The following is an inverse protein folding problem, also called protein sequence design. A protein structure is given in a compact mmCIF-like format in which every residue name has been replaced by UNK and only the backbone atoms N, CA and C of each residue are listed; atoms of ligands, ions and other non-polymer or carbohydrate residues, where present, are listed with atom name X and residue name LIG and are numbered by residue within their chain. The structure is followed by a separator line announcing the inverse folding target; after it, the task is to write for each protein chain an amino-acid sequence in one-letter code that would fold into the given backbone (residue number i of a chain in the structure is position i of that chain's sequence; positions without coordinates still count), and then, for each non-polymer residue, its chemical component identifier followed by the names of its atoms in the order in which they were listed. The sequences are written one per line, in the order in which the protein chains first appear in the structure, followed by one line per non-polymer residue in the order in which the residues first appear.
data_IF_677376741437
#
_entry.id   IF_677376741437
#
_cell.length_a   1.000
_cell.length_b   1.000
_cell.length_c   1.000
_cell.angle_alpha   90.00
_cell.angle_beta   90.00
_cell.angle_gamma   90.00
#
_symmetry.space_group_name_H-M   'P 1'
#
loop_
_entity.id
_entity.type
_entity.pdbx_description
1 polymer ?
#
# COMPACT_ATOMS: atom_id res chain seq x y z
N UNK A 1 -28.19 -20.86 71.00
CA UNK A 1 -29.20 -20.30 70.16
C UNK A 1 -28.24 -18.79 70.47
N UNK A 2 -27.78 -18.17 69.24
CA UNK A 2 -27.11 -16.98 68.60
C UNK A 2 -25.74 -17.09 68.33
N UNK A 3 -25.23 -17.75 67.54
CA UNK A 3 -23.96 -16.91 67.26
C UNK A 3 -23.56 -15.34 66.85
N UNK A 4 -22.70 -15.02 66.85
CA UNK A 4 -22.59 -13.18 66.71
C UNK A 4 -21.48 -13.71 65.57
N UNK A 5 -22.36 -12.83 64.05
CA UNK A 5 -21.48 -12.18 63.19
C UNK A 5 -21.42 -11.31 63.04
N UNK A 6 -19.86 -10.48 63.77
CA UNK A 6 -19.43 -9.40 63.42
C UNK A 6 -18.21 -9.52 63.19
N UNK A 7 -17.36 -9.54 62.14
CA UNK A 7 -16.28 -8.81 61.24
C UNK A 7 -15.63 -9.45 60.01
N UNK A 8 -15.78 -8.78 59.05
CA UNK A 8 -15.39 -8.99 57.58
C UNK A 8 -13.81 -7.78 57.66
N UNK A 9 -12.96 -8.60 57.40
CA UNK A 9 -11.61 -7.53 56.01
C UNK A 9 -10.72 -8.22 57.26
N UNK A 10 -9.33 -8.86 56.43
CA UNK A 10 -8.74 -8.19 54.73
C UNK A 10 -7.81 -9.73 54.64
N UNK A 11 -7.30 -9.89 53.40
CA UNK A 11 -6.63 -9.94 52.54
C UNK A 11 -6.11 -11.66 52.05
N UNK A 12 -6.99 -11.57 50.82
CA UNK A 12 -6.41 -12.69 50.43
C UNK A 12 -6.97 -11.78 48.72
N UNK A 13 -5.75 -11.62 47.66
CA UNK A 13 -5.80 -11.69 46.47
C UNK A 13 -4.24 -10.75 45.74
N UNK A 14 -3.18 -11.67 46.21
CA UNK A 14 -1.75 -11.48 44.83
C UNK A 14 -2.89 -12.16 43.98
N UNK A 15 -1.82 -11.12 42.72
CA UNK A 15 -1.76 -11.91 41.63
C UNK A 15 -2.83 -11.98 41.00
N UNK A 16 -2.86 -10.10 39.84
CA UNK A 16 -3.18 -10.40 38.29
C UNK A 16 -2.66 -9.15 38.15
N UNK A 17 -1.32 -9.31 37.98
CA UNK A 17 -0.61 -8.45 36.49
C UNK A 17 0.46 -9.38 35.81
N UNK A 18 0.11 -9.97 34.87
CA UNK A 18 0.76 -10.33 34.10
C UNK A 18 0.21 -10.65 32.02
N UNK A 19 -1.02 -9.65 31.90
CA UNK A 19 -1.85 -10.16 31.29
C UNK A 19 -1.34 -8.56 29.70
N UNK A 20 -0.07 -8.02 29.93
CA UNK A 20 -0.12 -6.67 29.44
C UNK A 20 1.47 -6.49 27.72
N UNK A 21 2.42 -7.89 28.04
CA UNK A 21 3.37 -8.08 27.18
C UNK A 21 3.01 -8.97 25.54
N UNK A 22 1.83 -8.87 25.07
CA UNK A 22 1.25 -9.30 23.69
C UNK A 22 0.76 -7.73 22.83
N UNK A 23 1.63 -7.50 22.71
CA UNK A 23 1.59 -6.53 21.44
C UNK A 23 2.44 -6.64 20.16
N UNK A 24 1.72 -7.81 19.74
CA UNK A 24 1.75 -8.30 18.58
C UNK A 24 1.91 -7.07 17.42
N UNK A 25 3.40 -7.03 16.44
CA UNK A 25 2.87 -5.49 15.90
C UNK A 25 2.65 -6.47 14.74
N UNK A 26 1.05 -5.90 14.55
CA UNK A 26 0.48 -5.51 13.08
C UNK A 26 1.19 -4.77 11.98
N UNK A 27 2.44 -5.89 11.25
CA UNK A 27 2.47 -4.83 10.04
C UNK A 27 1.51 -4.87 9.20
N UNK A 28 0.59 -3.74 9.06
CA UNK A 28 -0.10 -3.20 7.87
C UNK A 28 0.94 -3.58 6.69
N UNK A 29 0.17 -3.82 5.71
CA UNK A 29 0.50 -4.07 4.23
C UNK A 29 1.24 -2.68 3.57
N UNK A 30 2.25 -2.71 3.09
CA UNK A 30 3.38 -1.53 2.66
C UNK A 30 2.25 -0.75 1.84
N UNK A 31 2.64 0.49 1.77
CA UNK A 31 1.99 1.42 0.91
C UNK A 31 1.70 1.53 -0.49
N UNK A 32 0.80 2.15 -0.77
CA UNK A 32 -0.12 2.31 -2.56
C UNK A 32 0.85 3.22 -2.58
N UNK A 33 1.30 3.42 -4.00
CA UNK A 33 2.03 4.03 -5.00
C UNK A 33 1.47 4.07 -6.16
N UNK A 34 1.64 5.58 -6.20
CA UNK A 34 1.43 6.39 -7.49
C UNK A 34 2.29 6.80 -8.62
N UNK A 35 1.68 6.10 -9.45
CA UNK A 35 2.68 5.77 -11.02
C UNK A 35 2.94 7.43 -11.34
N UNK A 36 4.10 7.77 -12.08
CA UNK A 36 4.13 9.05 -12.83
C UNK A 36 3.91 8.85 -14.39
N UNK A 37 3.07 9.92 -15.08
CA UNK A 37 2.72 9.84 -16.45
C UNK A 37 3.52 9.53 -16.28
N UNK A 38 3.96 9.00 -17.95
CA UNK A 38 5.14 9.41 -19.14
C UNK A 38 4.55 10.17 -20.28
N UNK A 39 5.43 10.90 -20.88
CA UNK A 39 5.18 11.85 -21.67
C UNK A 39 5.56 11.07 -23.26
N UNK A 40 5.21 10.08 -23.19
CA UNK A 40 4.72 8.48 -24.24
C UNK A 40 5.57 7.35 -23.67
N UNK A 41 5.78 6.40 -25.23
CA UNK A 41 6.35 5.26 -24.74
C UNK A 41 7.62 5.44 -24.41
N UNK A 42 7.85 4.55 -23.18
CA UNK A 42 9.40 4.42 -22.53
C UNK A 42 9.89 3.08 -22.91
N UNK A 43 10.29 3.30 -24.21
CA UNK A 43 11.37 1.99 -24.43
C UNK A 43 11.82 0.70 -23.39
N UNK A 44 11.79 -0.20 -23.19
CA UNK A 44 12.37 -1.33 -22.47
C UNK A 44 13.48 -1.69 -23.07
N UNK A 45 14.85 -2.20 -21.99
CA UNK A 45 15.97 -2.68 -22.11
C UNK A 45 15.61 -4.40 -22.04
N UNK A 46 15.96 -5.01 -23.43
CA UNK A 46 16.16 -6.74 -23.57
C UNK A 46 17.26 -7.11 -22.92
N UNK A 47 17.03 -8.46 -22.33
CA UNK A 47 17.91 -9.70 -22.46
C UNK A 47 17.58 -10.59 -22.77
N UNK A 48 18.04 -11.64 -22.31
CA UNK A 48 17.83 -13.23 -22.95
C UNK A 48 16.18 -13.27 -22.46
N UNK A 49 15.67 -13.08 -21.56
CA UNK A 49 14.70 -13.25 -20.51
C UNK A 49 13.48 -12.41 -20.59
N UNK A 50 14.19 -11.09 -19.88
CA UNK A 50 13.12 -10.32 -19.60
C UNK A 50 13.38 -8.70 -20.71
N UNK A 51 12.26 -8.09 -20.91
CA UNK A 51 12.34 -6.86 -20.97
C UNK A 51 12.59 -5.68 -20.02
N UNK A 52 12.82 -4.49 -19.40
CA UNK A 52 12.47 -3.94 -18.46
C UNK A 52 13.22 -2.65 -18.17
N UNK A 53 12.25 -1.74 -18.00
CA UNK A 53 12.78 -0.36 -17.45
C UNK A 53 11.96 0.11 -15.86
N UNK A 54 12.98 1.13 -15.22
CA UNK A 54 12.74 1.77 -14.22
C UNK A 54 11.56 2.81 -14.32
N UNK A 55 10.98 2.62 -13.67
CA UNK A 55 9.30 4.06 -13.58
C UNK A 55 9.57 4.74 -12.27
N UNK A 56 9.47 5.84 -11.86
CA UNK A 56 9.24 6.69 -11.60
C UNK A 56 7.84 6.59 -10.09
N UNK A 57 7.65 6.67 -9.05
CA UNK A 57 6.46 6.45 -8.60
C UNK A 57 7.12 7.41 -6.80
N UNK A 58 5.72 7.67 -6.42
CA UNK A 58 5.52 8.23 -4.95
C UNK A 58 4.44 7.96 -4.34
N UNK A 59 4.41 8.30 -3.07
CA UNK A 59 3.41 7.64 -1.63
C UNK A 59 2.26 8.32 -1.56
N UNK A 60 1.22 7.29 -1.79
CA UNK A 60 0.12 7.88 -1.96
C UNK A 60 -0.37 7.97 -0.44
N UNK A 61 0.11 7.16 0.79
CA UNK A 61 -0.19 6.88 2.06
C UNK A 61 0.65 7.65 3.11
N UNK A 62 0.87 9.15 2.93
CA UNK A 62 2.43 9.42 3.88
C UNK A 62 2.32 9.16 5.33
N UNK A 63 1.54 8.46 5.71
CA UNK A 63 1.35 7.86 7.19
C UNK A 63 2.58 6.25 7.36
N UNK A 64 2.08 5.66 5.90
CA UNK A 64 3.08 4.15 5.95
C UNK A 64 4.15 4.51 5.95
N UNK A 65 5.28 3.64 6.35
CA UNK A 65 6.14 3.24 5.90
C UNK A 65 6.38 2.45 4.49
N UNK A 66 7.67 3.37 3.79
CA UNK A 66 7.71 2.79 2.74
C UNK A 66 7.96 1.42 2.34
N UNK A 67 8.12 0.63 1.02
CA UNK A 67 8.27 -0.96 1.09
C UNK A 67 9.41 -1.38 1.36
N UNK A 68 9.72 -2.61 1.61
CA UNK A 68 11.20 -3.20 1.83
C UNK A 68 11.53 -3.07 -0.09
N UNK A 69 12.72 -3.26 0.30
CA UNK A 69 13.55 -3.63 -0.96
C UNK A 69 12.76 -5.10 -1.68
N UNK A 70 12.96 -4.80 -3.17
CA UNK A 70 12.45 -5.72 -4.00
C UNK A 70 10.85 -6.33 -3.55
N UNK A 71 10.10 -5.68 -3.14
CA UNK A 71 8.90 -5.90 -2.59
C UNK A 71 7.77 -5.56 -3.72
N UNK A 72 6.59 -6.96 -4.50
CA UNK A 72 5.88 -6.85 -5.31
C UNK A 72 4.75 -5.80 -5.33
N UNK A 73 4.87 -5.89 -6.45
CA UNK A 73 3.43 -4.86 -6.53
C UNK A 73 2.70 -5.25 -7.87
N UNK A 74 1.18 -5.31 -7.89
CA UNK A 74 0.51 -5.20 -9.09
C UNK A 74 -0.13 -3.94 -9.24
N UNK A 75 -0.80 -3.85 -10.63
CA UNK A 75 -1.10 -2.57 -11.32
C UNK A 75 -2.97 -2.52 -10.63
N UNK A 76 -3.71 -1.46 -9.83
CA UNK A 76 -5.21 -1.59 -9.65
C UNK A 76 -5.55 -1.68 -11.08
N UNK A 77 -6.85 -1.87 -10.99
CA UNK A 77 -7.51 -2.11 -11.84
C UNK A 77 -7.51 -2.83 -13.20
N UNK A 78 -6.49 -4.14 -12.41
CA UNK A 78 -6.00 -4.89 -13.91
C UNK A 78 -5.72 -4.20 -14.74
N UNK A 79 -4.35 -3.38 -14.50
CA UNK A 79 -3.82 -2.21 -14.99
C UNK A 79 -3.89 -1.19 -16.29
N UNK A 80 -5.38 -1.16 -16.07
CA UNK A 80 -5.96 -0.02 -16.22
C UNK A 80 -4.89 1.66 -16.41
N UNK A 81 -4.51 2.07 -17.77
CA UNK A 81 -3.83 3.31 -17.98
C UNK A 81 -2.05 2.73 -17.74
N UNK A 82 -2.10 1.12 -17.79
CA UNK A 82 -0.52 0.95 -18.26
C UNK A 82 -0.62 0.12 -20.23
N UNK A 83 -0.07 0.72 -20.83
CA UNK A 83 -0.22 -0.09 -22.10
C UNK A 83 1.24 -0.70 -22.11
N UNK A 84 0.96 -1.96 -23.04
CA UNK A 84 2.47 -2.32 -23.03
C UNK A 84 2.59 -2.44 -24.69
N UNK A 85 3.27 -1.70 -25.37
CA UNK A 85 2.90 -1.54 -26.91
C UNK A 85 4.37 -2.05 -27.47
N UNK A 86 4.24 -2.59 -28.89
CA UNK A 86 5.05 -3.07 -29.53
C UNK A 86 4.69 -2.53 -31.21
N UNK A 87 6.24 -2.84 -31.40
CA UNK A 87 6.17 -2.49 -33.21
C UNK A 87 5.21 -3.39 -34.14
N UNK A 88 4.43 -3.19 -34.70
CA UNK A 88 3.76 -3.83 -35.68
C UNK A 88 4.34 -4.26 -36.96
N UNK A 89 4.41 -5.38 -37.35
CA UNK A 89 4.89 -5.68 -38.81
C UNK A 89 5.03 -4.91 -39.82
N UNK A 90 4.08 -3.84 -40.18
CA UNK A 90 3.95 -2.92 -40.86
C UNK A 90 4.93 -1.52 -40.39
N UNK A 91 4.82 -1.32 -39.27
CA UNK A 91 5.79 -0.40 -38.47
C UNK A 91 5.00 0.39 -37.99
N UNK A 92 3.89 0.58 -37.61
CA UNK A 92 3.35 0.92 -36.28
C UNK A 92 2.93 0.86 -35.03
N UNK A 93 2.60 1.10 -34.29
CA UNK A 93 2.25 0.75 -32.83
C UNK A 93 1.15 0.08 -32.32
N UNK A 94 1.28 -0.96 -31.74
CA UNK A 94 0.73 -1.66 -31.40
C UNK A 94 0.24 -1.94 -29.97
N UNK A 95 -0.82 -1.94 -29.69
CA UNK A 95 -1.03 -2.49 -27.81
C UNK A 95 -1.12 -3.92 -27.82
N UNK A 96 -0.49 -4.74 -27.08
CA UNK A 96 -0.04 -5.82 -27.05
C UNK A 96 -0.82 -6.86 -26.02
N UNK A 97 -0.79 -5.89 -24.67
CA UNK A 97 -1.37 -5.84 -23.06
C UNK A 97 -1.32 -4.53 -22.46
N UNK A 98 -2.17 -4.86 -21.45
CA UNK A 98 -2.60 -3.92 -19.98
C UNK A 98 -1.15 -4.50 -18.89
N UNK A 99 -1.26 -3.60 -18.25
CA UNK A 99 -0.07 -3.58 -16.55
C UNK A 99 -0.33 -4.99 -16.32
N UNK A 100 -1.58 -5.47 -16.28
CA UNK A 100 -2.01 -6.83 -15.71
C UNK A 100 -1.00 -7.92 -15.49
N UNK A 101 -0.20 -7.92 -17.20
CA UNK A 101 0.85 -9.24 -17.60
C UNK A 101 2.47 -8.64 -17.09
N UNK A 102 2.38 -7.66 -16.46
CA UNK A 102 4.04 -6.82 -15.86
C UNK A 102 4.12 -7.34 -14.90
N UNK A 103 5.12 -7.66 -14.32
CA UNK A 103 6.07 -7.87 -12.90
C UNK A 103 6.19 -6.89 -12.86
N UNK A 104 5.98 -6.64 -11.12
CA UNK A 104 6.47 -5.16 -10.88
C UNK A 104 7.12 -4.91 -9.86
N UNK A 105 8.26 -4.27 -9.16
CA UNK A 105 9.11 -4.59 -8.57
C UNK A 105 9.39 -3.26 -7.83
N UNK A 106 9.78 -2.85 -6.39
CA UNK A 106 10.15 -1.93 -5.86
C UNK A 106 11.72 -1.93 -5.67
N UNK A 107 12.64 -2.13 -6.41
CA UNK A 107 13.71 -2.55 -5.97
C UNK A 107 14.83 -1.94 -4.87
N UNK A 108 14.47 -0.43 -4.87
CA UNK A 108 14.92 -0.17 -4.19
C UNK A 108 14.56 0.79 -2.75
N UNK A 109 13.25 0.86 -2.68
CA UNK A 109 12.08 1.54 -2.18
C UNK A 109 11.01 2.26 -2.67
N UNK A 110 10.28 3.04 -2.43
CA UNK A 110 9.29 3.89 -2.76
C UNK A 110 8.94 4.75 -3.95
N UNK A 111 10.21 5.03 -4.79
CA UNK A 111 10.41 6.36 -5.13
C UNK A 111 10.31 5.92 -6.75
N UNK A 112 10.49 5.05 -6.68
CA UNK A 112 11.26 3.61 -8.05
C UNK A 112 10.33 2.06 -8.34
N UNK A 113 9.94 2.31 -9.12
CA UNK A 113 9.70 0.27 -9.71
C UNK A 113 10.58 -0.01 -10.77
N UNK A 114 11.02 -0.91 -10.99
CA UNK A 114 11.06 -2.13 -12.06
C UNK A 114 9.55 -2.51 -12.86
N UNK A 115 9.61 -2.43 -13.89
CA UNK A 115 8.82 -2.73 -14.62
C UNK A 115 9.44 -4.01 -15.66
N UNK A 116 8.85 -5.20 -15.81
CA UNK A 116 9.58 -6.23 -16.76
C UNK A 116 8.41 -7.24 -17.44
N UNK A 117 8.61 -6.79 -18.52
CA UNK A 117 7.73 -8.16 -19.53
C UNK A 117 8.67 -9.29 -19.65
N UNK A 118 8.04 -10.49 -20.12
CA UNK A 118 9.18 -11.61 -20.14
C UNK A 118 8.87 -11.83 -21.30
N UNK A 119 10.25 -12.60 -21.94
CA UNK A 119 10.52 -12.96 -23.26
C UNK A 119 9.06 -13.77 -24.13
N UNK A 120 9.13 -14.39 -23.20
CA UNK A 120 8.05 -15.91 -23.47
C UNK A 120 6.58 -14.50 -24.36
N UNK A 121 5.81 -13.99 -23.67
CA UNK A 121 5.25 -13.26 -23.86
C UNK A 121 5.32 -12.82 -25.16
N UNK A 122 6.16 -11.74 -25.53
CA UNK A 122 6.38 -11.12 -26.29
C UNK A 122 6.95 -12.04 -27.29
N UNK A 123 7.21 -12.98 -27.51
CA UNK A 123 7.38 -14.18 -28.38
C UNK A 123 5.96 -14.59 -29.25
N UNK A 124 5.04 -14.63 -28.20
CA UNK A 124 3.42 -14.82 -28.98
C UNK A 124 2.81 -14.01 -30.03
N UNK A 125 3.51 -13.07 -29.92
CA UNK A 125 3.42 -11.46 -30.66
C UNK A 125 4.63 -11.52 -31.45
N UNK A 126 5.27 -12.05 -31.77
CA UNK A 126 6.67 -12.17 -32.73
C UNK A 126 7.61 -10.62 -32.79
N UNK A 127 7.54 -10.10 -31.90
CA UNK A 127 8.20 -8.53 -31.33
C UNK A 127 9.05 -8.99 -30.51
N UNK A 128 10.44 -8.00 -30.89
CA UNK A 128 11.36 -7.81 -30.27
C UNK A 128 11.86 -6.63 -29.41
N UNK A 129 11.00 -6.04 -29.79
CA UNK A 129 11.04 -4.23 -29.19
C UNK A 129 9.58 -4.02 -28.77
N UNK A 130 10.08 -3.45 -27.24
CA UNK A 130 8.09 -3.04 -26.64
C UNK A 130 8.60 -1.75 -25.65
N UNK A 131 7.79 -1.17 -25.69
CA UNK A 131 7.29 0.16 -24.74
C UNK A 131 6.33 0.25 -23.97
N UNK A 132 6.47 0.68 -22.64
CA UNK A 132 5.74 0.69 -21.47
C UNK A 132 5.14 2.36 -21.52
N UNK A 133 3.51 2.59 -21.68
CA UNK A 133 3.08 3.83 -22.00
C UNK A 133 2.38 3.43 -20.41
N UNK A 134 2.50 5.06 -20.02
CA UNK A 134 1.79 4.94 -17.98
C UNK A 134 1.00 6.52 -18.34
N UNK A 135 -0.58 6.19 -18.60
CA UNK A 135 -1.70 7.50 -18.27
C UNK A 135 -1.53 8.11 -16.86
N UNK A 136 -2.29 9.08 -17.00
CA UNK A 136 -2.65 9.85 -15.53
C UNK A 136 -3.02 9.16 -14.07
N UNK A 137 -2.94 8.96 -13.18
CA UNK A 137 -4.06 8.33 -12.14
C UNK A 137 -3.67 7.20 -11.92
N UNK A 138 -2.47 6.11 -12.24
CA UNK A 138 -2.30 4.69 -12.00
C UNK A 138 -1.68 4.44 -11.13
N UNK A 139 -2.38 3.55 -10.13
CA UNK A 139 -1.62 3.36 -8.44
C UNK A 139 -1.10 1.76 -8.54
N UNK A 140 -0.18 1.07 -7.93
CA UNK A 140 0.23 0.42 -7.71
C UNK A 140 -0.13 -0.30 -5.78
N UNK A 141 -0.87 -1.50 -5.89
CA UNK A 141 -1.31 -1.98 -4.72
C UNK A 141 0.21 -2.90 -4.69
N UNK A 142 0.28 -2.97 -2.97
CA UNK A 142 1.29 -3.84 -2.80
C UNK A 142 0.87 -5.38 -3.02
N UNK A 143 1.66 -6.43 -3.18
CA UNK A 143 1.03 -7.89 -3.34
C UNK A 143 1.34 -8.57 -2.04
N UNK A 144 0.52 -9.05 -0.96
CA UNK A 144 0.31 -9.55 0.18
C UNK A 144 1.58 -10.32 0.40
N UNK A 145 2.31 -10.57 1.24
CA UNK A 145 3.57 -11.61 1.13
C UNK A 145 3.10 -12.94 2.23
N UNK A 146 3.08 -13.96 1.40
CA UNK A 146 1.81 -15.50 1.74
C UNK A 146 2.44 -15.35 3.33
N UNK A 147 3.86 -15.41 3.41
CA UNK A 147 4.01 -15.66 5.03
C UNK A 147 2.98 -14.88 5.98
N UNK A 148 2.39 -13.96 5.54
CA UNK A 148 1.31 -12.96 6.93
C UNK A 148 -0.17 -13.82 6.52
N UNK A 149 -0.22 -14.73 5.67
CA UNK A 149 -1.66 -15.44 5.60
C UNK A 149 -1.80 -16.15 6.55
N UNK A 150 -1.57 -15.77 8.16
CA UNK A 150 -2.77 -16.73 8.94
C UNK A 150 -3.18 -15.34 10.14
N UNK A 151 -3.82 -14.56 9.63
CA UNK A 151 -4.86 -14.04 10.12
C UNK A 151 -6.70 -14.98 10.22
N UNK A 152 -6.52 -15.65 11.28
CA UNK A 152 -7.23 -16.60 11.25
C UNK A 152 -8.64 -16.07 11.19
N UNK A 153 -10.35 -16.30 10.88
CA UNK A 153 -11.32 -16.00 10.57
C UNK A 153 -11.71 -14.93 12.00
N UNK A 154 -11.13 -15.81 12.91
CA UNK A 154 -11.73 -15.50 14.65
C UNK A 154 -11.22 -14.31 14.64
N UNK A 155 -9.80 -14.10 14.10
CA UNK A 155 -9.36 -12.09 14.35
C UNK A 155 -10.06 -11.44 14.04
N UNK A 156 -10.56 -11.69 12.55
CA UNK A 156 -11.51 -10.50 11.82
C UNK A 156 -12.64 -10.15 12.28
N UNK A 157 -12.79 -10.43 13.14
CA UNK A 157 -14.59 -10.64 13.83
C UNK A 157 -13.99 -9.83 15.54
N UNK A 158 -12.22 -9.74 15.74
CA UNK A 158 -11.89 -8.83 16.89
C UNK A 158 -11.34 -7.36 16.65
N UNK A 159 -11.25 -7.11 15.15
CA UNK A 159 -10.90 -5.73 14.76
C UNK A 159 -12.27 -5.24 15.04
N UNK A 160 -12.79 -4.56 16.73
CA UNK A 160 -13.13 -3.48 17.01
C UNK A 160 -12.23 -1.85 15.98
N UNK A 161 -13.35 -1.46 15.24
CA UNK A 161 -13.02 -0.54 14.58
C UNK A 161 -12.20 0.35 15.58
N UNK A 162 -10.82 0.56 15.48
CA UNK A 162 -10.16 1.53 16.65
C UNK A 162 -10.78 3.15 15.90
N UNK A 163 -11.49 3.28 17.32
CA UNK A 163 -12.19 4.03 16.89
C UNK A 163 -11.36 5.32 16.41
N UNK A 164 -11.89 5.70 15.27
CA UNK A 164 -11.47 7.46 15.28
C UNK A 164 -11.73 8.25 15.89
N UNK A 165 -12.26 8.07 17.28
CA UNK A 165 -12.87 9.10 17.87
C UNK A 165 -12.54 9.98 18.70
N UNK A 166 -10.76 9.30 19.17
CA UNK A 166 -9.89 10.16 19.74
C UNK A 166 -9.17 11.44 19.41
N UNK A 167 -9.80 11.80 17.88
CA UNK A 167 -8.81 13.00 17.12
C UNK A 167 -10.19 13.86 17.26
N UNK A 168 -10.68 14.23 18.54
CA UNK A 168 -10.70 15.82 18.26
C UNK A 168 -9.95 16.71 18.20
N UNK A 169 -9.87 17.75 17.18
CA UNK A 169 -8.77 18.82 17.72
C UNK A 169 -9.19 19.31 18.74
N UNK A 170 -8.80 19.55 19.34
CA UNK A 170 -8.72 20.64 21.23
C UNK A 170 -9.27 21.87 20.60
N UNK A 171 -10.51 22.08 20.10
CA UNK A 171 -11.11 23.77 20.36
C UNK A 171 -10.49 24.43 21.14
N UNK A 172 -8.87 24.63 20.96
CA UNK A 172 -8.82 25.43 21.74
C UNK A 172 -9.83 27.25 21.62
N UNK A 173 -10.49 27.32 22.79
CA UNK A 173 -11.08 28.44 23.08
C UNK A 173 -10.19 29.19 21.76
N UNK A 174 -10.99 29.66 20.83
CA UNK A 174 -10.53 31.17 19.98
C UNK A 174 -11.20 31.94 20.80
N UNK A 175 -10.42 32.74 21.42
CA UNK A 175 -10.69 34.06 22.45
C UNK A 175 -10.65 35.16 21.41
N UNK A 176 -12.17 35.73 21.07
CA UNK A 176 -12.85 36.38 19.78
C UNK A 176 -11.51 37.26 20.03
N UNK A 177 -11.13 37.78 18.94
CA UNK A 177 -10.38 38.82 18.13
C UNK A 177 -11.36 40.42 18.97
N UNK A 178 -10.73 41.05 20.01
CA UNK A 178 -11.27 42.08 20.96
C UNK A 178 -11.11 43.45 19.50
N UNK A 179 -11.77 43.43 18.56
CA UNK A 179 -11.69 44.53 17.20
C UNK A 179 -13.20 44.93 16.90
N UNK A 180 -14.23 44.21 17.37
CA UNK A 180 -15.35 44.54 17.14
C UNK A 180 -16.24 45.41 18.29
N UNK A 181 -15.29 46.41 19.06
CA UNK A 181 -16.86 47.63 19.66
C UNK A 181 -16.27 48.63 19.50
N UNK A 182 -15.66 49.17 18.55
CA UNK A 182 -15.46 50.80 18.24
C UNK A 182 -15.72 51.03 17.21
N UNK A 183 -17.08 51.31 16.34
CA UNK A 183 -17.60 52.06 15.07
C UNK A 183 -19.11 52.31 15.41
N UNK A 184 -20.06 52.82 16.63
CA UNK A 184 -21.14 53.56 16.17
C UNK A 184 -20.31 55.03 16.22
#
# INVERSE_FOLDING_TARGET
MRLNFRKLTTAASVAVVSALAWSGSVQAAPQILGLVASNGPIPLKCDSYYCAAEFTTFCLQQERKGPPRNHVYHAHNGGEGIRILGPEATGEVVEMANGSALEIIAPRGQTVVNMSVPKRMLDKFGVTKVAIEIAPNVSLLPQENPTITTLSPSRISRVQPARCANWAPSLSTRTKPKWRQRMS
#
